data_IF_494050064129
#
_entry.id   IF_494050064129
#
_cell.length_a   1.000
_cell.length_b   1.000
_cell.length_c   1.000
_cell.angle_alpha   90.00
_cell.angle_beta   90.00
_cell.angle_gamma   90.00
#
_symmetry.space_group_name_H-M   'P 1'
#
loop_
_entity.id
_entity.type
_entity.pdbx_description
1 polymer ?
#
# COMPACT_ATOMS: atom_id res chain seq x y z
N UNK A 1 -3.07 -95.86 14.55
CA UNK A 1 -3.82 -95.17 14.09
C UNK A 1 -4.05 -94.02 14.06
N UNK A 2 -3.84 -93.26 12.71
CA UNK A 2 -4.59 -92.09 12.83
C UNK A 2 -4.74 -90.93 13.51
N UNK A 3 -4.16 -89.96 13.21
CA UNK A 3 -3.84 -88.58 13.34
C UNK A 3 -4.57 -87.96 12.81
N UNK A 4 -5.18 -86.56 13.33
CA UNK A 4 -5.90 -85.33 12.85
C UNK A 4 -4.73 -84.22 13.11
N UNK A 5 -3.91 -83.59 11.74
CA UNK A 5 -3.64 -82.78 11.57
C UNK A 5 -4.29 -81.47 12.21
N UNK A 6 -3.99 -80.52 13.09
CA UNK A 6 -4.45 -79.26 13.64
C UNK A 6 -3.72 -78.39 13.06
N UNK A 7 -4.53 -77.25 11.80
CA UNK A 7 -4.40 -76.68 11.39
C UNK A 7 -4.53 -75.42 12.25
N UNK A 8 -3.60 -74.86 12.27
CA UNK A 8 -2.61 -73.44 12.78
C UNK A 8 -3.58 -72.39 11.57
N UNK A 9 -4.80 -71.73 12.22
CA UNK A 9 -4.49 -70.30 10.99
C UNK A 9 -4.04 -69.14 11.69
N UNK A 10 -3.30 -68.95 10.59
CA UNK A 10 -2.56 -67.58 11.15
C UNK A 10 -3.38 -66.10 10.77
N UNK A 11 -3.93 -65.67 11.96
CA UNK A 11 -4.83 -64.35 11.43
C UNK A 11 -3.37 -63.30 10.81
N UNK A 12 -3.61 -62.82 9.76
CA UNK A 12 -2.92 -62.08 9.12
C UNK A 12 -3.44 -60.87 9.42
N UNK A 13 -3.34 -60.51 10.63
CA UNK A 13 -3.58 -58.91 11.01
C UNK A 13 -2.86 -57.82 10.72
N UNK A 14 -3.48 -57.44 9.63
CA UNK A 14 -3.35 -56.35 8.56
C UNK A 14 -3.48 -55.10 9.44
N UNK A 15 -2.49 -54.47 9.99
CA UNK A 15 -2.19 -53.08 10.61
C UNK A 15 -2.30 -52.36 9.31
N UNK A 16 -3.71 -51.74 9.42
CA UNK A 16 -4.07 -50.38 8.47
C UNK A 16 -3.71 -49.05 9.26
N UNK A 17 -2.49 -48.80 9.07
CA UNK A 17 -1.52 -47.31 9.23
C UNK A 17 -2.95 -46.03 8.54
N UNK A 18 -3.74 -45.96 9.41
CA UNK A 18 -4.04 -44.43 8.85
C UNK A 18 -3.35 -43.09 8.56
N UNK A 19 -3.00 -42.68 8.19
CA UNK A 19 -2.16 -41.67 7.67
C UNK A 19 -3.11 -40.57 7.71
N UNK A 20 -3.19 -39.67 9.46
CA UNK A 20 -3.75 -38.62 9.50
C UNK A 20 -3.03 -37.43 8.76
N UNK A 21 -3.31 -37.07 7.66
CA UNK A 21 -2.56 -36.14 6.85
C UNK A 21 -3.52 -34.92 7.66
N UNK A 22 -2.62 -34.15 8.39
CA UNK A 22 -3.42 -32.77 9.05
C UNK A 22 -3.28 -31.75 8.13
N UNK A 23 -4.10 -30.99 7.64
CA UNK A 23 -3.54 -29.94 6.85
C UNK A 23 -3.18 -28.84 7.90
N UNK A 24 -2.12 -28.30 7.45
CA UNK A 24 -1.65 -27.39 8.45
C UNK A 24 -2.35 -26.29 7.57
N UNK A 25 -3.24 -25.65 8.97
CA UNK A 25 -3.96 -24.14 8.12
C UNK A 25 -2.68 -23.34 8.60
N UNK A 26 -2.20 -22.91 7.26
CA UNK A 26 -1.43 -21.96 7.27
C UNK A 26 -2.03 -20.46 7.92
N UNK A 27 -2.28 -20.59 9.14
CA UNK A 27 -2.44 -19.33 9.60
C UNK A 27 -1.51 -18.57 8.84
N UNK A 28 -1.86 -17.77 7.84
CA UNK A 28 -0.80 -16.10 7.19
C UNK A 28 -1.12 -15.04 8.67
N UNK A 29 -0.43 -15.27 9.82
CA UNK A 29 -0.25 -14.35 10.55
C UNK A 29 -0.06 -12.86 9.47
N UNK A 30 -1.20 -11.82 8.96
CA UNK A 30 -1.06 -10.67 8.38
C UNK A 30 -0.33 -10.02 9.37
N UNK A 31 1.33 -9.71 9.21
CA UNK A 31 2.19 -8.93 10.29
C UNK A 31 1.24 -8.09 10.49
N UNK A 32 1.09 -7.41 11.81
CA UNK A 32 0.63 -7.19 12.94
C UNK A 32 0.16 -5.46 12.18
N UNK A 33 -1.55 -5.70 11.90
CA UNK A 33 -1.74 -4.32 10.89
C UNK A 33 -1.29 -3.15 11.98
N UNK A 34 -0.09 -2.77 11.46
CA UNK A 34 0.36 -1.06 10.92
C UNK A 34 -0.70 -0.89 10.08
N UNK A 35 -1.68 0.31 9.88
CA UNK A 35 -2.57 0.78 9.17
C UNK A 35 -1.34 1.59 8.45
N UNK A 36 -0.25 1.24 7.63
CA UNK A 36 0.48 1.89 7.02
C UNK A 36 0.25 1.97 6.08
N UNK A 37 0.71 3.48 4.94
CA UNK A 37 0.61 3.27 3.64
C UNK A 37 1.41 2.30 2.99
N UNK A 38 0.93 1.52 2.10
CA UNK A 38 1.64 0.83 1.21
C UNK A 38 2.57 1.58 0.30
N UNK A 39 4.49 1.43 0.35
CA UNK A 39 5.36 2.22 -0.13
C UNK A 39 5.61 1.44 -1.17
N UNK A 40 6.13 2.12 -2.41
CA UNK A 40 6.83 1.52 -3.50
C UNK A 40 8.62 2.12 -2.67
N UNK A 41 9.34 1.23 -3.47
CA UNK A 41 10.97 1.46 -3.17
C UNK A 41 11.35 1.63 -4.67
N UNK A 42 10.92 1.69 -5.81
CA UNK A 42 11.05 2.80 -7.51
C UNK A 42 9.68 2.83 -7.67
N UNK A 43 10.32 4.10 -9.20
CA UNK A 43 9.05 4.59 -10.01
C UNK A 43 9.15 5.99 -9.46
N UNK A 44 9.21 6.74 -8.49
CA UNK A 44 9.61 8.04 -7.69
C UNK A 44 9.88 8.77 -8.77
N UNK A 45 8.79 9.72 -9.62
CA UNK A 45 9.16 10.70 -10.70
C UNK A 45 8.79 10.45 -11.90
N UNK A 46 8.13 9.10 -12.13
CA UNK A 46 7.42 8.29 -12.83
C UNK A 46 5.93 8.80 -13.52
N UNK A 47 5.61 9.34 -14.86
CA UNK A 47 4.38 9.38 -15.11
C UNK A 47 3.49 8.30 -14.73
N UNK A 48 3.51 6.73 -14.41
CA UNK A 48 2.82 5.67 -14.70
C UNK A 48 3.97 4.91 -13.87
N UNK A 49 4.27 5.19 -12.18
CA UNK A 49 5.18 4.68 -12.06
C UNK A 49 4.04 2.63 -11.59
N UNK A 50 5.03 1.67 -11.03
CA UNK A 50 4.58 0.76 -10.77
C UNK A 50 4.44 0.28 -9.41
N UNK A 51 3.11 1.51 -8.78
CA UNK A 51 2.75 1.53 -6.96
C UNK A 51 1.09 1.51 -7.12
N UNK A 52 0.66 1.46 -6.30
CA UNK A 52 -0.23 1.82 -6.01
C UNK A 52 -1.17 2.97 -5.92
N UNK A 53 -1.89 3.15 -6.53
CA UNK A 53 -2.80 4.61 -6.29
C UNK A 53 -3.72 4.59 -5.07
N UNK A 54 -3.04 5.71 -4.38
CA UNK A 54 -3.61 5.55 -3.19
C UNK A 54 -4.35 6.71 -2.90
N UNK A 55 -4.82 7.39 -4.45
CA UNK A 55 -6.24 8.48 -4.28
C UNK A 55 -7.46 8.44 -3.49
N UNK A 56 -7.47 9.43 -2.73
CA UNK A 56 -9.24 9.71 -2.05
C UNK A 56 -10.18 9.87 -3.76
N UNK A 57 -9.22 10.91 -4.49
CA UNK A 57 -10.33 12.18 -5.52
C UNK A 57 -10.24 11.53 -6.71
N UNK A 58 -10.98 11.09 -7.78
CA UNK A 58 -11.08 10.14 -8.58
C UNK A 58 -10.24 11.21 -9.64
N UNK A 59 -9.64 12.41 -9.69
CA UNK A 59 -9.41 13.37 -10.63
C UNK A 59 -7.96 13.62 -10.37
N UNK A 60 -7.50 12.46 -9.27
CA UNK A 60 -6.09 13.03 -9.12
C UNK A 60 -5.37 11.30 -8.98
N UNK A 61 -3.86 11.36 -9.00
CA UNK A 61 -3.58 9.60 -8.78
C UNK A 61 -2.39 10.25 -7.87
N UNK A 62 -2.27 9.47 -6.47
CA UNK A 62 -1.57 9.54 -5.47
C UNK A 62 -0.52 8.27 -5.05
N UNK A 63 0.93 8.37 -5.14
CA UNK A 63 2.16 7.24 -5.15
C UNK A 63 2.26 7.44 -3.90
N UNK A 64 2.76 6.58 -3.44
CA UNK A 64 3.80 6.85 -2.20
C UNK A 64 4.96 5.69 -2.45
N UNK A 65 5.88 6.51 -2.08
CA UNK A 65 7.45 5.92 -2.47
C UNK A 65 8.44 5.80 -0.91
N UNK A 66 8.84 4.95 -0.50
CA UNK A 66 9.92 5.15 0.44
C UNK A 66 11.85 4.89 -0.31
N UNK A 67 12.39 5.72 0.53
CA UNK A 67 14.09 5.71 0.02
C UNK A 67 14.34 6.07 1.17
N UNK A 68 15.30 5.76 1.74
CA UNK A 68 16.66 5.69 2.29
C UNK A 68 15.72 6.45 3.93
N UNK A 69 14.81 5.78 4.45
CA UNK A 69 13.64 6.43 5.48
C UNK A 69 13.27 7.48 5.10
N UNK A 70 13.15 8.02 3.96
CA UNK A 70 12.20 9.13 3.65
C UNK A 70 10.61 8.48 3.01
N UNK A 71 10.06 9.02 2.98
CA UNK A 71 8.54 8.60 2.74
C UNK A 71 8.61 9.96 1.50
N UNK A 72 7.66 9.51 0.77
CA UNK A 72 7.65 10.76 -0.31
C UNK A 72 6.05 10.32 -1.46
N UNK A 73 5.64 11.11 -1.12
CA UNK A 73 3.98 11.34 -1.77
C UNK A 73 4.26 11.95 -3.07
N UNK A 74 3.60 11.08 -4.46
CA UNK A 74 3.98 11.90 -5.56
C UNK A 74 2.65 11.93 -6.12
N UNK A 75 1.87 13.16 -6.38
CA UNK A 75 0.71 13.77 -6.85
C UNK A 75 0.50 13.62 -8.46
N UNK A 76 -0.18 12.85 -8.91
CA UNK A 76 -0.06 13.38 -10.93
C UNK A 76 -1.90 13.45 -10.90
N UNK A 77 -2.02 14.36 -12.08
CA UNK A 77 -3.18 13.84 -12.85
C UNK A 77 -3.72 13.09 -13.79
N UNK A 78 -4.49 12.90 -14.05
CA UNK A 78 -4.80 11.52 -15.20
C UNK A 78 -4.19 11.52 -16.18
N UNK A 79 -3.62 12.62 -16.63
CA UNK A 79 -2.65 12.50 -17.95
C UNK A 79 -1.39 11.88 -17.85
N UNK A 80 -0.92 11.56 -16.32
CA UNK A 80 0.66 10.92 -15.74
C UNK A 80 1.31 12.13 -15.54
N UNK A 81 0.88 13.36 -15.57
CA UNK A 81 2.12 14.41 -15.49
C UNK A 81 2.00 14.49 -13.47
N UNK A 82 3.38 14.47 -13.31
CA UNK A 82 3.91 14.85 -11.68
C UNK A 82 3.49 16.24 -11.71
N UNK A 83 2.93 16.35 -10.79
CA UNK A 83 2.32 17.63 -10.25
C UNK A 83 2.84 18.28 -9.25
N UNK A 84 3.03 17.16 -8.05
CA UNK A 84 4.07 17.50 -7.02
C UNK A 84 4.48 16.24 -5.98
N UNK A 85 5.83 16.45 -6.08
CA UNK A 85 5.74 15.94 -4.95
C UNK A 85 6.44 16.09 -3.35
N UNK A 86 5.80 15.39 -2.19
CA UNK A 86 5.98 15.79 -1.13
C UNK A 86 6.71 14.91 -0.70
N UNK A 87 7.92 15.19 0.46
CA UNK A 87 8.77 14.43 1.20
C UNK A 87 8.37 14.54 2.43
N UNK A 88 8.80 13.51 3.41
CA UNK A 88 8.55 13.47 4.69
C UNK A 88 9.14 12.58 5.47
N UNK A 89 10.11 12.98 6.92
CA UNK A 89 10.57 12.49 7.77
C UNK A 89 9.85 12.87 8.83
N UNK A 90 9.23 11.69 9.93
CA UNK A 90 8.50 12.05 11.19
C UNK A 90 7.96 13.20 10.98
N UNK A 91 7.65 14.09 11.40
CA UNK A 91 6.70 15.66 11.12
C UNK A 91 7.10 16.75 10.44
N UNK A 92 8.25 16.48 9.81
CA UNK A 92 8.89 17.67 8.92
C UNK A 92 8.74 17.31 7.36
N UNK A 93 8.18 18.24 6.60
CA UNK A 93 7.71 18.08 5.34
C UNK A 93 8.04 18.75 4.60
N UNK A 94 8.71 18.78 3.06
CA UNK A 94 9.33 19.60 2.36
C UNK A 94 8.69 19.25 0.49
N UNK A 95 9.13 19.82 -0.02
CA UNK A 95 8.71 19.40 -1.67
C UNK A 95 10.05 19.29 -2.30
N UNK A 96 9.55 18.70 -3.51
CA UNK A 96 10.98 18.34 -4.54
C UNK A 96 10.54 19.13 -5.50
N UNK A 97 11.00 19.51 -6.45
CA UNK A 97 10.72 20.06 -7.85
C UNK A 97 10.30 18.99 -8.72
N UNK A 98 9.24 19.24 -9.27
CA UNK A 98 8.60 18.26 -9.78
C UNK A 98 7.44 18.71 -11.13
N UNK A 99 7.38 18.19 -12.06
CA UNK A 99 6.52 18.55 -13.05
C UNK A 99 6.73 20.21 -13.83
N UNK A 100 6.40 20.55 -14.92
CA UNK A 100 6.59 21.54 -15.52
C UNK A 100 5.34 22.78 -14.89
N UNK A 101 4.40 22.49 -14.34
CA UNK A 101 3.60 23.57 -13.11
C UNK A 101 4.37 23.62 -11.81
N UNK A 102 4.99 24.41 -11.36
CA UNK A 102 5.29 25.05 -9.79
C UNK A 102 3.78 25.02 -9.10
N UNK A 103 3.52 24.32 -8.36
CA UNK A 103 2.41 23.94 -7.28
C UNK A 103 2.70 25.03 -6.17
N UNK A 104 1.90 25.71 -5.90
CA UNK A 104 2.29 26.29 -4.56
C UNK A 104 1.87 25.40 -3.58
N UNK A 105 2.92 25.14 -2.66
CA UNK A 105 2.83 24.36 -1.37
C UNK A 105 2.40 24.79 -0.23
N UNK A 106 1.10 24.87 0.53
CA UNK A 106 1.36 25.22 2.20
C UNK A 106 1.74 23.76 2.45
N UNK A 107 3.03 24.29 3.83
CA UNK A 107 3.30 23.26 4.51
C UNK A 107 2.98 23.36 5.78
N UNK A 108 2.92 22.81 7.04
CA UNK A 108 2.99 23.40 8.11
C UNK A 108 3.81 24.07 9.20
N UNK A 109 5.28 23.96 8.21
CA UNK A 109 6.03 25.29 8.75
C UNK A 109 6.30 26.31 7.59
N UNK A 110 5.74 26.43 6.76
CA UNK A 110 5.36 27.59 6.33
C UNK A 110 3.86 27.28 5.18
N UNK A 111 2.85 27.91 6.06
CA UNK A 111 1.70 27.86 6.02
C UNK A 111 1.82 28.82 4.89
N UNK A 112 0.34 28.77 3.65
CA UNK A 112 0.32 29.72 2.76
C UNK A 112 -1.62 30.61 2.98
N UNK A 113 -1.71 31.58 2.75
CA UNK A 113 -3.03 31.83 2.83
C UNK A 113 -3.85 31.52 1.30
N UNK A 114 -4.71 30.96 1.68
CA UNK A 114 -6.01 30.37 0.50
C UNK A 114 -7.00 31.67 0.34
N UNK A 115 -6.71 31.26 -1.01
CA UNK A 115 -8.07 32.38 -1.27
C UNK A 115 -9.48 32.27 -0.87
N UNK A 116 -10.72 32.76 -0.38
CA UNK A 116 -11.72 33.34 0.87
C UNK A 116 -12.80 31.93 -0.38
N UNK A 117 -12.77 32.14 -1.98
CA UNK A 117 -13.44 31.04 -2.70
C UNK A 117 -12.63 29.56 -2.75
N UNK A 118 -11.48 29.39 -2.25
CA UNK A 118 -10.67 28.42 -2.98
C UNK A 118 -11.64 26.89 -2.53
N UNK A 119 -12.52 26.15 -3.49
CA UNK A 119 -12.59 24.42 -3.03
C UNK A 119 -11.33 23.19 -2.67
N UNK A 120 -10.99 23.13 -1.56
CA UNK A 120 -10.74 22.41 -1.32
C UNK A 120 -10.72 20.52 -1.78
N UNK A 121 -10.09 19.74 -2.30
CA UNK A 121 -10.38 18.14 -2.45
C UNK A 121 -9.33 17.64 -2.02
N UNK A 122 -9.77 16.88 -0.92
CA UNK A 122 -8.77 15.78 -0.25
C UNK A 122 -8.35 14.63 -1.27
N UNK A 123 -7.01 14.74 -2.13
CA UNK A 123 -6.91 14.09 -2.61
C UNK A 123 -5.69 12.90 -2.22
N UNK A 124 -5.54 12.44 -1.06
CA UNK A 124 -4.97 11.78 -0.40
C UNK A 124 -5.21 11.71 1.79
N UNK A 125 -5.54 10.50 2.05
CA UNK A 125 -5.74 11.02 3.48
C UNK A 125 -5.09 8.99 4.27
N UNK A 126 -3.81 9.95 4.79
CA UNK A 126 -3.15 8.86 5.70
C UNK A 126 -3.24 9.37 6.75
N UNK A 127 -2.40 8.20 7.84
CA UNK A 127 -2.69 8.05 9.03
C UNK A 127 -2.22 9.46 9.83
N UNK A 128 -1.07 9.91 9.43
CA UNK A 128 -0.62 10.68 10.03
C UNK A 128 -1.33 12.14 9.42
N UNK A 129 -1.15 12.42 7.96
CA UNK A 129 -1.69 13.61 7.45
C UNK A 129 -2.86 13.70 6.09
N UNK A 130 -2.96 14.58 5.56
CA UNK A 130 -3.59 14.55 4.60
C UNK A 130 -3.26 15.71 3.32
N UNK A 131 -3.26 15.04 1.88
CA UNK A 131 -3.14 16.33 1.46
C UNK A 131 -4.54 16.80 0.60
N UNK A 132 -4.43 17.68 0.26
CA UNK A 132 -5.98 18.62 -0.05
C UNK A 132 -5.19 19.54 -0.96
N UNK A 133 -5.82 19.18 -2.10
CA UNK A 133 -5.53 20.57 -3.98
C UNK A 133 -6.83 21.22 -3.46
N UNK A 134 -6.22 22.65 -3.92
CA UNK A 134 -7.10 23.81 -3.82
C UNK A 134 -6.88 24.63 -5.38
N UNK A 135 -8.15 24.41 -5.70
CA UNK A 135 -8.48 25.27 -6.83
C UNK A 135 -9.62 25.76 -7.58
N UNK A 136 -9.61 26.87 -8.25
CA UNK A 136 -11.18 27.26 -9.09
C UNK A 136 -11.39 26.55 -10.46
N UNK A 137 -11.79 25.35 -10.11
CA UNK A 137 -12.84 24.36 -11.01
C UNK A 137 -11.84 23.32 -11.77
N UNK A 138 -12.23 22.53 -12.01
CA UNK A 138 -11.34 21.19 -13.33
C UNK A 138 -10.10 22.11 -13.70
N UNK A 139 -8.93 21.70 -12.69
CA UNK A 139 -7.69 21.96 -13.45
C UNK A 139 -6.77 23.24 -12.81
N UNK A 140 -7.00 23.71 -11.74
CA UNK A 140 -6.61 24.23 -10.67
C UNK A 140 -5.45 23.23 -10.14
N UNK A 141 -4.41 23.37 -10.25
CA UNK A 141 -3.09 22.53 -9.51
C UNK A 141 -2.58 24.38 -8.66
#
# INVERSE_FOLDING_TARGET
MEMPVGFSRFSKMTSIVVLLTVPALAIACCPGGGQGVPLATAGLGESQPAALDLSSDPGWLVYAFERDGVSYYQVNDLTGQVNLIVANIESTFWTLPAGKTAARVSLPSKPLALPKNARGSIVFRGPEFSLVVYGEGRGAV
#
